data_IF_719881270997
#
_entry.id   IF_719881270997
#
_cell.length_a   1.000
_cell.length_b   1.000
_cell.length_c   1.000
_cell.angle_alpha   90.00
_cell.angle_beta   90.00
_cell.angle_gamma   90.00
#
_symmetry.space_group_name_H-M   'P 1'
#
loop_
_entity.id
_entity.type
_entity.pdbx_description
1 polymer ?
#
# COMPACT_ATOMS: atom_id res chain seq x y z
N UNK A 1 12.76 -11.62 -36.15
CA UNK A 1 11.81 -10.65 -36.09
C UNK A 1 11.73 -10.06 -34.60
N UNK A 2 12.01 -8.50 -34.80
CA UNK A 2 12.19 -7.73 -33.66
C UNK A 2 11.47 -7.61 -32.66
N UNK A 3 10.78 -8.12 -31.63
CA UNK A 3 9.76 -7.93 -30.92
C UNK A 3 9.63 -6.70 -30.45
N UNK A 4 8.99 -5.67 -30.78
CA UNK A 4 8.73 -4.26 -30.41
C UNK A 4 7.87 -4.85 -29.77
N UNK A 5 8.40 -3.96 -28.29
CA UNK A 5 7.39 -3.86 -27.07
C UNK A 5 6.09 -2.90 -27.40
N UNK A 6 5.14 -3.38 -27.11
CA UNK A 6 3.79 -2.93 -27.37
C UNK A 6 3.73 -1.36 -26.47
N UNK A 7 3.59 -0.21 -27.77
CA UNK A 7 3.72 1.19 -27.15
C UNK A 7 2.77 1.47 -27.25
N UNK A 8 2.56 1.17 -25.51
CA UNK A 8 1.69 1.64 -24.71
C UNK A 8 1.07 2.84 -24.11
N UNK A 9 2.13 3.96 -24.84
CA UNK A 9 1.86 5.23 -24.98
C UNK A 9 1.00 5.72 -26.25
N UNK A 10 1.04 4.86 -27.10
CA UNK A 10 0.69 4.96 -28.96
C UNK A 10 -0.59 4.33 -28.53
N UNK A 11 -0.78 3.37 -27.61
CA UNK A 11 -2.20 2.38 -27.69
C UNK A 11 -3.25 3.11 -26.76
N UNK A 12 -2.89 4.29 -25.63
CA UNK A 12 -3.83 4.65 -24.90
C UNK A 12 -3.83 6.53 -26.08
N UNK A 13 -3.09 6.50 -26.96
CA UNK A 13 -3.43 7.86 -27.85
C UNK A 13 -4.28 7.35 -28.78
N UNK A 14 -4.14 6.05 -29.12
CA UNK A 14 -5.17 5.48 -29.78
C UNK A 14 -6.41 5.05 -29.76
N UNK A 15 -6.72 4.81 -28.27
CA UNK A 15 -7.90 5.09 -27.50
C UNK A 15 -8.65 5.88 -27.29
N UNK A 16 -8.08 7.41 -27.04
CA UNK A 16 -8.13 8.60 -27.01
C UNK A 16 -8.86 9.15 -28.34
N UNK A 17 -7.70 8.69 -29.22
CA UNK A 17 -9.02 9.22 -30.91
C UNK A 17 -10.07 8.32 -30.80
N UNK A 18 -9.81 7.20 -30.45
CA UNK A 18 -11.24 6.59 -30.96
C UNK A 18 -12.67 7.38 -30.12
N UNK A 19 -12.35 7.98 -29.02
CA UNK A 19 -13.17 8.19 -27.94
C UNK A 19 -13.35 9.76 -28.49
N UNK A 20 -12.51 10.49 -28.67
CA UNK A 20 -12.28 12.37 -28.97
C UNK A 20 -11.35 12.49 -29.88
N UNK A 21 -12.24 11.91 -31.21
CA UNK A 21 -11.61 12.37 -32.21
C UNK A 21 -11.24 13.92 -32.75
N UNK A 22 -11.59 14.68 -32.31
CA UNK A 22 -11.98 15.98 -32.54
C UNK A 22 -10.48 17.03 -31.55
N UNK A 23 -10.30 16.22 -30.98
CA UNK A 23 -9.26 16.92 -29.92
C UNK A 23 -7.81 16.84 -30.87
N UNK A 24 -7.66 15.79 -31.94
CA UNK A 24 -6.53 15.92 -32.90
C UNK A 24 -6.49 16.43 -34.44
N UNK A 25 -5.10 16.97 -34.40
CA UNK A 25 -5.11 17.98 -35.96
C UNK A 25 -3.89 17.24 -36.22
N UNK A 26 -3.84 17.17 -37.66
CA UNK A 26 -2.59 16.49 -38.07
C UNK A 26 -1.86 15.01 -37.65
N UNK A 27 -2.64 14.73 -36.72
CA UNK A 27 -1.90 13.36 -35.69
C UNK A 27 -1.65 13.37 -34.42
N UNK A 28 -1.63 14.75 -34.66
CA UNK A 28 -1.31 15.15 -33.10
C UNK A 28 -2.59 15.75 -31.95
N UNK A 29 -2.20 15.73 -31.08
CA UNK A 29 -2.87 16.09 -29.72
C UNK A 29 -3.20 17.25 -29.75
N UNK A 30 -4.27 18.21 -30.17
CA UNK A 30 -4.04 20.17 -30.26
C UNK A 30 -4.76 19.61 -28.86
N UNK A 31 -3.87 20.57 -27.91
CA UNK A 31 -4.05 21.02 -26.64
C UNK A 31 -5.81 22.27 -26.73
N UNK A 32 -5.51 23.21 -27.28
CA UNK A 32 -6.69 23.71 -27.45
C UNK A 32 -7.94 23.71 -27.89
N UNK A 33 -7.73 22.32 -28.84
CA UNK A 33 -9.04 21.48 -28.49
C UNK A 33 -9.77 20.62 -27.62
N UNK A 34 -8.62 20.41 -27.09
CA UNK A 34 -9.25 19.61 -25.81
C UNK A 34 -9.41 20.32 -24.75
N UNK A 35 -8.82 21.76 -24.65
CA UNK A 35 -9.41 22.75 -23.42
C UNK A 35 -10.73 23.09 -23.87
N UNK A 36 -10.97 23.34 -25.15
CA UNK A 36 -12.29 23.84 -25.55
C UNK A 36 -13.36 22.66 -25.51
N UNK A 37 -13.06 21.92 -25.80
CA UNK A 37 -13.80 20.55 -25.93
C UNK A 37 -14.47 19.86 -24.15
N UNK A 38 -13.26 20.40 -23.41
CA UNK A 38 -13.59 20.68 -21.46
C UNK A 38 -14.07 21.53 -20.74
N UNK A 39 -13.64 23.03 -21.79
CA UNK A 39 -14.29 24.13 -20.92
C UNK A 39 -13.96 24.01 -19.04
N UNK A 40 -15.18 24.42 -18.26
CA UNK A 40 -14.79 24.48 -16.88
C UNK A 40 -14.17 22.85 -15.76
N UNK A 41 -14.09 21.63 -17.06
CA UNK A 41 -14.17 20.69 -16.68
C UNK A 41 -12.09 20.29 -16.21
N UNK A 42 -11.75 21.60 -17.32
CA UNK A 42 -10.23 21.66 -16.71
C UNK A 42 -9.53 22.36 -15.61
N UNK A 43 -8.86 21.38 -15.27
CA UNK A 43 -7.89 22.07 -13.37
C UNK A 43 -7.29 23.50 -13.87
N UNK A 44 -7.88 24.62 -13.28
CA UNK A 44 -7.41 26.05 -12.97
C UNK A 44 -5.41 25.73 -12.54
N UNK A 45 -4.93 26.46 -12.72
CA UNK A 45 -3.36 26.24 -12.44
C UNK A 45 -3.27 26.45 -11.46
N UNK A 46 -4.14 26.74 -10.04
CA UNK A 46 -3.32 26.66 -8.79
C UNK A 46 -4.64 25.26 -7.96
N UNK A 47 -3.80 24.49 -8.27
CA UNK A 47 -4.09 23.39 -7.63
C UNK A 47 -3.42 22.64 -6.92
N UNK A 48 -4.08 21.71 -5.47
CA UNK A 48 -3.27 20.81 -4.56
C UNK A 48 -2.65 19.33 -5.88
N UNK A 49 -1.52 19.79 -5.47
CA UNK A 49 -0.79 18.64 -6.46
C UNK A 49 0.51 18.35 -5.88
N UNK A 50 1.26 17.28 -5.78
CA UNK A 50 2.40 16.59 -5.28
C UNK A 50 3.32 17.05 -6.97
N UNK A 51 4.85 18.17 -6.54
CA UNK A 51 4.83 18.59 -7.44
C UNK A 51 6.56 18.67 -7.31
N UNK A 52 7.37 18.48 -8.12
CA UNK A 52 8.96 18.29 -7.95
C UNK A 52 10.25 18.54 -9.17
N UNK A 53 11.31 19.06 -9.13
CA UNK A 53 12.47 18.35 -9.77
C UNK A 53 12.32 16.80 -10.53
N UNK A 54 12.43 16.97 -11.91
CA UNK A 54 12.47 15.82 -12.20
C UNK A 54 11.15 15.31 -12.93
N UNK A 55 10.10 15.47 -12.35
CA UNK A 55 9.05 15.10 -12.63
C UNK A 55 8.70 14.29 -14.02
N UNK A 56 8.87 15.42 -14.97
CA UNK A 56 8.59 15.26 -16.28
C UNK A 56 9.48 14.10 -16.77
N UNK A 57 11.06 14.26 -16.26
CA UNK A 57 11.62 13.34 -16.71
C UNK A 57 11.43 11.75 -16.58
N UNK A 58 10.99 11.62 -15.07
CA UNK A 58 10.37 10.24 -14.34
C UNK A 58 9.41 9.99 -15.30
N UNK A 59 8.44 10.56 -16.17
CA UNK A 59 7.44 10.33 -17.07
C UNK A 59 8.24 9.69 -17.92
N UNK A 60 8.68 10.53 -19.00
CA UNK A 60 9.53 9.84 -19.69
C UNK A 60 10.40 8.57 -19.98
N UNK A 61 10.86 8.52 -18.48
CA UNK A 61 11.71 7.30 -18.26
C UNK A 61 10.13 5.91 -18.08
N UNK A 62 9.05 6.28 -17.78
CA UNK A 62 7.80 5.43 -17.80
C UNK A 62 7.78 5.45 -19.57
N UNK A 63 7.29 6.27 -19.98
CA UNK A 63 7.01 6.08 -21.69
C UNK A 63 7.96 5.68 -22.31
N UNK A 64 9.45 5.02 -22.28
CA UNK A 64 10.88 4.74 -23.06
C UNK A 64 10.96 3.12 -23.09
N UNK A 65 10.52 3.20 -24.21
CA UNK A 65 10.03 1.06 -24.38
C UNK A 65 11.41 0.39 -24.51
N UNK A 66 11.27 -0.85 -23.96
CA UNK A 66 12.40 -1.87 -23.72
C UNK A 66 12.45 -2.69 -24.87
N UNK A 67 13.54 -2.76 -25.50
CA UNK A 67 13.87 -3.69 -26.16
C UNK A 67 14.30 -5.00 -25.68
N UNK A 68 14.13 -5.25 -24.25
CA UNK A 68 14.78 -6.28 -23.57
C UNK A 68 13.85 -7.93 -23.70
N UNK A 69 14.08 -8.78 -23.21
CA UNK A 69 13.32 -9.91 -23.37
C UNK A 69 13.54 -10.71 -22.05
N UNK A 70 12.37 -11.79 -21.62
CA UNK A 70 13.13 -12.69 -20.58
C UNK A 70 13.65 -13.83 -21.20
N UNK A 71 14.54 -14.31 -20.99
CA UNK A 71 15.32 -15.35 -21.43
C UNK A 71 15.22 -16.82 -20.06
N UNK A 72 14.49 -17.63 -20.17
CA UNK A 72 14.50 -18.52 -18.93
C UNK A 72 16.11 -19.24 -19.01
N UNK A 73 16.20 -19.92 -18.19
CA UNK A 73 17.11 -20.47 -17.08
C UNK A 73 16.91 -21.47 -16.70
N UNK A 74 16.74 -22.62 -17.41
CA UNK A 74 16.68 -23.96 -16.49
C UNK A 74 17.33 -24.59 -15.67
N UNK A 75 18.44 -24.26 -16.02
CA UNK A 75 19.69 -24.90 -15.09
C UNK A 75 20.07 -23.98 -14.00
N UNK A 76 19.48 -22.99 -13.84
CA UNK A 76 19.36 -22.60 -12.24
C UNK A 76 17.43 -22.54 -11.83
N UNK A 77 17.34 -23.01 -11.99
CA UNK A 77 15.68 -23.48 -11.82
C UNK A 77 15.30 -24.71 -11.29
N UNK A 78 14.79 -24.75 -10.17
CA UNK A 78 14.18 -25.75 -9.19
C UNK A 78 12.69 -26.20 -9.92
N UNK A 79 12.23 -27.27 -10.39
CA UNK A 79 11.20 -28.07 -10.56
C UNK A 79 10.57 -27.35 -11.78
N UNK A 80 11.31 -26.68 -13.18
CA UNK A 80 11.28 -25.50 -13.62
C UNK A 80 10.14 -26.15 -15.08
N UNK A 81 9.76 -27.30 -15.29
CA UNK A 81 8.39 -28.19 -16.07
C UNK A 81 6.93 -27.99 -14.91
N UNK A 82 7.16 -27.65 -13.98
CA UNK A 82 6.22 -28.15 -13.01
C UNK A 82 6.00 -26.94 -11.78
N UNK A 83 6.68 -26.22 -11.72
CA UNK A 83 6.48 -25.25 -10.98
C UNK A 83 5.72 -23.89 -11.43
N UNK A 84 4.79 -23.03 -10.75
CA UNK A 84 4.16 -22.03 -11.38
C UNK A 84 5.05 -21.09 -10.69
N UNK A 85 6.34 -20.82 -9.75
CA UNK A 85 6.51 -19.51 -9.45
C UNK A 85 7.82 -19.32 -10.59
N UNK A 86 7.76 -17.92 -10.19
CA UNK A 86 8.92 -17.01 -11.35
C UNK A 86 9.98 -16.33 -10.73
N UNK A 87 11.14 -16.32 -10.63
CA UNK A 87 12.17 -15.56 -9.83
C UNK A 87 12.66 -14.56 -11.39
N UNK A 88 12.91 -13.64 -11.68
CA UNK A 88 12.94 -12.83 -12.86
C UNK A 88 14.23 -11.98 -12.13
N UNK A 89 15.74 -12.23 -12.53
CA UNK A 89 16.64 -11.34 -12.15
C UNK A 89 17.45 -10.51 -13.38
N UNK A 90 16.69 -9.01 -13.23
CA UNK A 90 17.42 -7.94 -13.96
C UNK A 90 16.84 -6.69 -12.83
N UNK A 91 17.43 -5.05 -13.93
CA UNK A 91 16.58 -4.28 -13.56
C UNK A 91 15.10 -4.38 -13.52
N UNK A 92 14.48 -4.33 -11.86
CA UNK A 92 13.02 -4.28 -11.73
C UNK A 92 12.20 -3.10 -12.63
N UNK A 93 12.60 -1.90 -12.94
CA UNK A 93 11.91 -1.10 -14.00
C UNK A 93 11.88 -1.78 -15.36
N UNK A 94 13.09 -2.39 -15.62
CA UNK A 94 12.97 -2.84 -16.99
C UNK A 94 12.41 -4.27 -17.18
N UNK A 95 12.47 -5.13 -16.09
CA UNK A 95 11.16 -6.14 -15.97
C UNK A 95 10.28 -5.88 -15.49
N UNK A 96 9.43 -4.76 -15.29
CA UNK A 96 7.86 -4.30 -14.80
C UNK A 96 7.61 -4.10 -16.40
N UNK A 97 8.19 -3.69 -17.07
CA UNK A 97 8.20 -2.95 -18.50
C UNK A 97 7.96 -4.10 -19.61
N UNK A 98 8.55 -5.08 -19.30
CA UNK A 98 8.27 -6.39 -20.05
C UNK A 98 7.14 -6.99 -19.69
N UNK A 99 6.80 -7.04 -18.27
CA UNK A 99 5.64 -7.94 -17.75
C UNK A 99 4.62 -7.44 -18.41
N UNK A 100 4.70 -6.16 -18.51
CA UNK A 100 3.29 -5.32 -19.06
C UNK A 100 2.17 -6.32 -20.25
N UNK A 101 3.07 -6.50 -21.25
CA UNK A 101 2.59 -7.40 -22.50
C UNK A 101 1.58 -8.59 -21.80
N UNK A 102 2.41 -9.55 -21.00
CA UNK A 102 1.64 -10.84 -20.24
C UNK A 102 0.80 -10.76 -19.29
N UNK A 103 1.21 -9.73 -18.47
CA UNK A 103 0.50 -9.47 -17.22
C UNK A 103 -0.32 -8.51 -16.79
N UNK A 104 -0.79 -7.32 -17.60
CA UNK A 104 -1.55 -6.37 -17.47
C UNK A 104 -2.94 -6.44 -16.86
N UNK A 105 -3.66 -6.04 -16.01
CA UNK A 105 -4.57 -6.55 -15.06
C UNK A 105 -4.59 -7.71 -15.08
N UNK A 106 -3.97 -8.60 -14.31
CA UNK A 106 -3.81 -9.99 -14.04
C UNK A 106 -3.08 -10.18 -12.54
N UNK A 107 -2.59 -8.59 -11.91
CA UNK A 107 -2.04 -9.49 -10.69
C UNK A 107 -2.81 -9.37 -9.68
N UNK A 108 -3.10 -10.18 -8.74
CA UNK A 108 -4.45 -9.85 -7.72
C UNK A 108 -3.45 -8.88 -6.27
N UNK A 109 -2.00 -9.06 -6.21
CA UNK A 109 -1.66 -8.16 -5.31
C UNK A 109 -0.03 -8.13 -5.82
N UNK A 110 0.28 -6.76 -5.01
CA UNK A 110 1.66 -6.61 -5.08
C UNK A 110 2.73 -5.96 -3.92
N UNK A 111 3.60 -6.77 -3.47
CA UNK A 111 4.47 -6.47 -2.52
C UNK A 111 5.85 -5.36 -2.46
N UNK A 112 5.85 -4.50 -1.84
CA UNK A 112 7.27 -3.98 -2.43
C UNK A 112 7.23 -3.35 -1.13
N UNK A 113 8.96 -3.38 -0.88
CA UNK A 113 9.75 -2.58 0.09
C UNK A 113 10.99 -1.68 -0.41
N UNK A 114 10.47 -0.81 -0.54
CA UNK A 114 11.73 0.49 -1.66
C UNK A 114 13.01 0.77 -0.40
N UNK A 115 13.49 1.38 -1.02
CA UNK A 115 14.74 2.24 -0.21
C UNK A 115 13.55 3.07 0.92
N UNK A 116 14.47 3.22 1.88
CA UNK A 116 13.58 4.53 2.85
C UNK A 116 14.05 5.60 2.65
N UNK A 117 14.96 5.71 2.15
CA UNK A 117 15.36 7.08 1.94
C UNK A 117 16.34 7.70 3.19
N UNK A 118 17.00 6.59 3.74
CA UNK A 118 17.67 7.15 5.39
C UNK A 118 18.66 8.15 5.43
N UNK A 119 19.10 8.37 4.14
CA UNK A 119 20.36 9.80 3.78
C UNK A 119 21.51 8.81 3.44
N UNK A 120 21.32 7.45 3.56
CA UNK A 120 22.02 6.05 3.20
C UNK A 120 22.14 5.30 2.36
N UNK A 121 20.68 5.10 2.11
CA UNK A 121 19.63 4.52 0.89
C UNK A 121 20.60 4.55 -0.38
N UNK A 122 20.61 3.16 -1.39
CA UNK A 122 20.97 3.87 -2.92
C UNK A 122 19.22 4.05 -3.51
N UNK A 123 19.59 4.85 -4.25
CA UNK A 123 18.27 5.21 -5.23
C UNK A 123 18.77 4.82 -6.78
N UNK A 124 18.04 4.07 -7.92
CA UNK A 124 18.02 3.91 -8.96
C UNK A 124 18.06 5.33 -9.43
N UNK A 125 19.23 5.74 -10.56
CA UNK A 125 19.05 6.81 -11.64
C UNK A 125 18.65 6.29 -12.36
N UNK A 126 17.38 6.32 -13.37
CA UNK A 126 16.58 5.76 -14.07
C UNK A 126 16.75 6.89 -15.45
N UNK A 127 18.19 7.68 -15.37
CA UNK A 127 18.37 8.59 -16.71
C UNK A 127 18.30 8.28 -17.93
N UNK A 128 17.27 7.78 -19.06
CA UNK A 128 17.21 7.64 -20.19
C UNK A 128 18.07 8.33 -21.27
N UNK A 129 18.15 9.39 -21.20
CA UNK A 129 18.57 10.51 -21.98
C UNK A 129 19.81 10.75 -22.80
N UNK A 130 20.64 10.18 -21.52
CA UNK A 130 22.39 9.64 -22.19
C UNK A 130 22.40 8.02 -22.32
N UNK A 131 23.19 7.59 -22.92
CA UNK A 131 23.21 6.30 -23.34
C UNK A 131 23.25 5.96 -22.16
N UNK A 132 23.48 4.60 -21.27
CA UNK A 132 23.99 4.26 -20.14
C UNK A 132 25.06 4.30 -20.17
N UNK A 133 25.83 4.04 -20.90
CA UNK A 133 27.74 3.57 -20.93
C UNK A 133 28.24 5.15 -20.85
N UNK A 134 27.70 6.14 -21.38
CA UNK A 134 28.11 7.45 -21.18
C UNK A 134 27.87 8.25 -19.49
N UNK A 135 26.44 7.69 -19.23
CA UNK A 135 26.12 7.93 -18.07
C UNK A 135 26.91 7.81 -16.84
N UNK A 136 27.05 6.02 -17.16
CA UNK A 136 27.72 5.46 -15.96
C UNK A 136 29.52 5.99 -15.98
N UNK A 137 29.61 6.75 -17.00
CA UNK A 137 31.33 6.83 -17.21
C UNK A 137 31.31 8.51 -16.71
N UNK A 138 30.20 8.98 -16.98
CA UNK A 138 30.01 10.99 -16.29
C UNK A 138 29.53 10.61 -14.86
N UNK A 139 29.04 9.71 -14.02
CA UNK A 139 28.77 9.61 -12.54
C UNK A 139 30.18 8.94 -11.83
N UNK A 140 31.11 7.90 -12.82
CA UNK A 140 31.91 7.29 -12.00
C UNK A 140 31.88 6.11 -11.78
N UNK A 141 30.61 5.87 -12.38
CA UNK A 141 29.82 4.02 -11.80
C UNK A 141 30.58 3.33 -12.48
N UNK A 142 31.17 3.57 -13.89
CA UNK A 142 32.29 2.53 -14.53
C UNK A 142 33.58 3.90 -15.02
N UNK A 143 34.79 2.71 -14.39
CA UNK A 143 36.23 2.88 -14.82
C UNK A 143 36.18 3.54 -16.71
N UNK A 144 37.44 3.55 -16.67
CA UNK A 144 37.43 3.98 -18.07
C UNK A 144 37.96 2.62 -19.37
N UNK A 145 38.26 1.72 -18.52
CA UNK A 145 37.85 0.41 -18.77
C UNK A 145 36.59 -0.11 -19.32
N UNK A 146 35.54 0.53 -18.75
CA UNK A 146 33.95 0.12 -19.07
C UNK A 146 33.42 -0.92 -17.61
N UNK A 147 34.49 -1.02 -16.56
CA UNK A 147 33.77 -1.98 -15.49
C UNK A 147 33.41 -0.98 -14.28
N UNK A 148 31.80 -1.48 -14.31
CA UNK A 148 31.62 -1.24 -13.50
C UNK A 148 32.26 -1.11 -11.97
N UNK A 149 31.79 0.35 -11.19
CA UNK A 149 32.82 0.71 -10.20
C UNK A 149 31.60 0.55 -8.98
N UNK A 150 29.94 0.79 -9.20
CA UNK A 150 29.03 0.72 -8.08
C UNK A 150 27.96 1.45 -9.16
N UNK A 151 26.62 0.49 -9.01
CA UNK A 151 25.46 0.41 -9.99
C UNK A 151 24.72 1.84 -9.16
N UNK A 152 24.95 2.49 -8.23
CA UNK A 152 23.90 2.68 -6.98
C UNK A 152 24.86 4.08 -6.55
N UNK A 153 24.00 5.00 -6.58
CA UNK A 153 24.61 6.65 -6.29
C UNK A 153 23.61 6.68 -4.47
N UNK A 154 24.61 7.17 -3.55
CA UNK A 154 23.86 7.50 -2.34
C UNK A 154 23.04 8.92 -2.31
N UNK A 155 21.69 8.98 -2.19
CA UNK A 155 20.66 10.26 -1.83
C UNK A 155 21.27 10.71 -0.27
N UNK A 156 21.88 11.82 -0.45
CA UNK A 156 22.33 12.06 0.67
C UNK A 156 21.05 13.59 1.60
N UNK A 157 20.94 13.65 2.64
CA UNK A 157 19.84 14.76 3.38
C UNK A 157 20.32 15.90 2.89
N UNK A 158 21.79 15.86 2.64
CA UNK A 158 22.62 17.65 2.19
C UNK A 158 22.32 17.35 0.42
N UNK A 159 21.42 16.79 0.05
CA UNK A 159 20.91 17.28 -1.76
C UNK A 159 20.16 17.61 -1.87
N UNK A 160 19.97 19.22 -2.41
CA UNK A 160 18.81 19.52 -2.01
C UNK A 160 17.49 19.16 -3.14
N UNK A 161 17.65 18.14 -3.89
CA UNK A 161 17.02 17.29 -4.91
C UNK A 161 16.79 15.37 -3.88
N UNK A 162 16.78 15.84 -2.09
CA UNK A 162 16.64 14.50 -1.48
C UNK A 162 15.79 13.60 -2.45
N UNK A 163 14.31 14.63 -1.86
CA UNK A 163 13.11 13.88 -2.17
C UNK A 163 12.75 13.34 -3.37
N UNK A 164 13.08 14.27 -4.40
CA UNK A 164 12.86 14.40 -5.94
C UNK A 164 13.59 13.08 -6.27
N UNK A 165 14.57 13.25 -6.08
CA UNK A 165 15.78 11.85 -6.54
C UNK A 165 14.68 10.16 -6.12
N UNK A 166 14.40 10.46 -4.91
CA UNK A 166 13.45 8.85 -4.51
C UNK A 166 12.24 8.83 -5.44
N UNK A 167 11.55 10.05 -5.25
CA UNK A 167 10.01 10.26 -6.07
C UNK A 167 10.12 10.01 -8.03
N UNK A 168 11.13 10.10 -8.69
CA UNK A 168 11.42 9.80 -9.61
C UNK A 168 11.99 8.46 -9.93
N UNK A 169 12.26 8.03 -8.86
CA UNK A 169 12.68 6.49 -9.16
C UNK A 169 11.13 5.69 -8.76
N UNK A 170 10.70 6.57 -8.15
CA UNK A 170 9.46 5.46 -7.40
C UNK A 170 8.08 5.83 -8.50
N UNK A 171 7.98 6.43 -9.35
CA UNK A 171 7.23 7.02 -10.05
C UNK A 171 6.64 6.58 -11.08
N UNK A 172 7.81 5.92 -11.72
CA UNK A 172 7.71 4.73 -13.55
C UNK A 172 7.54 3.70 -12.49
N UNK A 173 8.10 3.18 -11.29
CA UNK A 173 7.35 1.69 -10.65
C UNK A 173 6.05 1.33 -10.28
N UNK A 174 5.48 2.42 -9.96
CA UNK A 174 4.21 2.76 -8.79
C UNK A 174 3.27 2.61 -10.13
N UNK A 175 3.40 3.57 -11.79
CA UNK A 175 2.98 3.43 -12.44
C UNK A 175 2.66 2.01 -13.13
N UNK A 176 4.09 1.06 -13.28
CA UNK A 176 4.07 -0.09 -13.69
C UNK A 176 2.99 -0.89 -13.13
N UNK A 177 3.07 -0.61 -11.77
CA UNK A 177 2.85 -1.61 -10.73
C UNK A 177 0.85 -1.73 -10.51
N UNK A 178 0.07 -0.28 -10.62
CA UNK A 178 -0.98 -0.22 -11.15
C UNK A 178 -1.74 -0.65 -12.52
N UNK A 179 -0.68 -0.31 -13.49
CA UNK A 179 -1.07 -1.19 -14.91
C UNK A 179 -1.10 -3.08 -14.89
N UNK A 180 -0.26 -3.38 -14.10
CA UNK A 180 -0.11 -5.17 -13.84
C UNK A 180 -1.28 -5.31 -13.19
N UNK A 181 -1.63 -4.36 -12.13
CA UNK A 181 -2.55 -4.96 -11.07
C UNK A 181 -3.94 -5.39 -11.90
N UNK A 182 -4.73 -6.30 -11.21
CA UNK A 182 -6.08 -6.44 -11.43
C UNK A 182 -7.33 -5.72 -11.33
N UNK A 183 -8.37 -5.55 -11.64
CA UNK A 183 -9.33 -4.45 -11.12
C UNK A 183 -9.77 -4.80 -9.79
N UNK A 184 -9.37 -5.84 -9.19
CA UNK A 184 -9.89 -6.65 -7.67
C UNK A 184 -8.36 -6.32 -6.94
N UNK A 185 -7.04 -6.29 -7.34
CA UNK A 185 -5.91 -6.07 -7.20
C UNK A 185 -5.73 -4.92 -6.00
N UNK A 186 -4.62 -5.37 -5.32
CA UNK A 186 -4.12 -4.34 -4.18
C UNK A 186 -2.41 -4.40 -4.03
N UNK A 187 -2.25 -3.18 -3.75
CA UNK A 187 -1.07 -2.93 -3.64
C UNK A 187 -0.28 -2.96 -1.71
N UNK A 188 0.78 -3.18 -1.42
CA UNK A 188 0.96 -3.14 0.01
C UNK A 188 2.68 -2.70 -0.23
N UNK A 189 2.87 -1.52 0.46
CA UNK A 189 4.16 -0.76 0.51
C UNK A 189 4.74 -0.31 1.92
N UNK A 190 6.13 -0.89 2.21
CA UNK A 190 6.46 -0.53 3.28
C UNK A 190 7.33 0.42 3.41
N UNK A 191 7.43 1.40 4.18
CA UNK A 191 7.99 2.87 4.02
C UNK A 191 7.89 3.28 5.62
N UNK A 192 9.17 4.05 5.76
CA UNK A 192 9.11 4.06 6.92
C UNK A 192 8.75 6.05 7.08
N UNK A 193 8.85 7.02 8.05
CA UNK A 193 8.98 8.31 8.44
C UNK A 193 9.33 9.37 7.44
N UNK A 194 10.55 8.86 6.90
CA UNK A 194 11.36 9.40 5.53
C UNK A 194 10.59 10.11 4.57
N UNK A 195 10.03 8.75 4.14
CA UNK A 195 9.17 9.53 2.70
C UNK A 195 7.99 8.75 2.31
N UNK A 196 7.13 8.37 4.25
CA UNK A 196 5.58 8.00 4.38
C UNK A 196 4.67 9.18 3.53
N UNK A 197 4.91 10.07 4.00
CA UNK A 197 3.79 11.62 3.36
C UNK A 197 4.08 11.67 2.11
N UNK A 198 5.37 11.79 1.29
CA UNK A 198 5.53 11.49 0.01
C UNK A 198 5.00 10.48 -0.57
N UNK A 199 5.77 9.34 -0.27
CA UNK A 199 4.67 8.49 -0.75
C UNK A 199 3.16 8.24 -0.92
N UNK A 200 2.56 8.30 0.28
CA UNK A 200 1.02 8.86 0.41
C UNK A 200 0.81 9.73 -0.76
N UNK A 201 1.10 10.98 -1.07
CA UNK A 201 0.92 12.16 -2.46
C UNK A 201 0.99 11.52 -3.20
N UNK A 202 2.26 10.36 -3.42
CA UNK A 202 2.93 10.38 -5.14
C UNK A 202 1.18 8.67 -5.50
N UNK A 203 1.06 8.17 -4.56
CA UNK A 203 0.11 6.96 -4.73
C UNK A 203 -0.92 7.48 -4.63
N UNK A 204 -1.73 8.67 -3.98
CA UNK A 204 -2.97 9.57 -4.28
C UNK A 204 -3.01 9.90 -5.61
N UNK A 205 -1.78 10.30 -6.58
CA UNK A 205 -1.80 10.91 -7.73
C UNK A 205 -2.33 9.25 -8.31
N UNK A 206 -1.42 8.05 -8.20
CA UNK A 206 -1.63 7.35 -9.16
C UNK A 206 -2.32 6.11 -9.27
N UNK A 207 -2.72 6.18 -8.00
CA UNK A 207 -3.77 4.85 -8.09
C UNK A 207 -5.22 5.80 -7.25
N UNK A 208 -5.17 6.81 -7.50
CA UNK A 208 -6.58 7.67 -6.99
C UNK A 208 -6.32 8.06 -5.34
N UNK A 209 -6.89 9.04 -5.15
CA UNK A 209 -6.88 9.24 -2.93
C UNK A 209 -7.84 8.65 -2.73
N UNK A 210 -9.30 8.10 -3.57
CA UNK A 210 -10.66 7.29 -2.89
C UNK A 210 -10.25 5.61 -2.85
N UNK A 211 -9.42 5.54 -3.29
CA UNK A 211 -8.54 4.14 -3.22
C UNK A 211 -7.83 3.68 -2.77
N UNK A 212 -7.16 4.37 -1.71
CA UNK A 212 -6.57 4.27 -0.85
C UNK A 212 -7.63 3.35 0.21
N UNK A 213 -6.66 2.49 0.83
CA UNK A 213 -6.92 1.74 2.09
C UNK A 213 -6.86 1.99 3.52
N UNK A 214 -5.35 1.56 3.39
CA UNK A 214 -4.79 1.86 5.28
C UNK A 214 -3.39 2.12 4.74
N UNK A 215 -3.05 2.75 6.55
CA UNK A 215 -1.74 3.25 6.33
C UNK A 215 -1.79 2.10 8.06
N UNK A 216 -1.06 0.90 7.89
CA UNK A 216 -1.16 0.05 8.86
C UNK A 216 0.36 0.15 9.65
N UNK A 217 0.47 0.38 10.80
CA UNK A 217 1.76 0.95 11.61
C UNK A 217 2.34 -0.36 12.09
N UNK A 218 3.65 -1.20 11.73
CA UNK A 218 4.05 -2.08 12.09
C UNK A 218 5.09 -1.98 13.08
N UNK A 219 5.33 -2.77 13.88
CA UNK A 219 6.02 -2.49 15.24
C UNK A 219 7.43 -3.49 14.97
N UNK A 220 8.69 -2.36 14.59
CA UNK A 220 9.83 -3.19 14.11
C UNK A 220 10.67 -3.97 14.81
N UNK A 221 10.78 -3.08 16.42
CA UNK A 221 11.47 -3.67 17.33
C UNK A 221 11.18 -3.03 19.08
N UNK A 222 10.92 -3.94 20.18
CA UNK A 222 10.36 -4.09 21.10
C UNK A 222 11.44 -2.91 22.05
N UNK A 223 12.75 -3.56 21.61
CA UNK A 223 14.69 -2.92 22.18
C UNK A 223 14.51 -1.19 22.08
N UNK A 224 14.42 -0.22 22.60
CA UNK A 224 14.87 0.80 22.72
C UNK A 224 16.43 1.03 21.93
N UNK A 225 16.66 1.60 20.62
CA UNK A 225 17.83 1.47 20.48
C UNK A 225 18.71 2.55 21.48
N UNK A 226 19.53 2.35 21.86
CA UNK A 226 20.25 3.07 23.27
C UNK A 226 21.09 4.65 22.52
N UNK A 227 20.64 4.97 21.54
CA UNK A 227 21.51 5.69 20.91
C UNK A 227 20.31 7.02 20.80
N UNK A 228 19.25 6.77 20.85
CA UNK A 228 18.33 8.40 20.41
C UNK A 228 18.12 9.43 21.51
N UNK A 229 18.32 10.14 21.38
CA UNK A 229 18.31 11.28 22.41
C UNK A 229 17.34 12.09 22.56
N UNK A 230 16.25 11.52 22.37
CA UNK A 230 14.78 12.08 22.40
C UNK A 230 13.64 11.15 22.29
N UNK A 231 13.01 10.86 21.20
CA UNK A 231 12.06 9.80 21.16
C UNK A 231 12.20 8.75 20.42
N UNK A 232 12.17 7.88 20.98
CA UNK A 232 12.33 6.07 19.97
C UNK A 232 11.17 6.02 19.43
N UNK A 233 11.48 5.66 17.88
CA UNK A 233 10.72 5.23 16.89
C UNK A 233 10.61 3.27 16.86
N UNK A 234 9.67 2.85 16.75
CA UNK A 234 9.34 1.38 17.21
C UNK A 234 8.73 0.69 16.12
N UNK A 235 8.34 1.70 15.43
CA UNK A 235 7.26 1.24 14.37
C UNK A 235 8.06 1.54 12.75
N UNK A 236 7.54 1.14 11.60
CA UNK A 236 7.42 1.82 10.32
C UNK A 236 5.83 1.58 9.85
N UNK A 237 5.54 1.95 8.40
CA UNK A 237 3.80 1.88 8.19
C UNK A 237 4.27 0.97 7.22
N UNK A 238 2.98 0.45 6.85
CA UNK A 238 2.93 -0.49 5.39
C UNK A 238 1.61 0.37 4.54
N UNK A 239 1.99 0.93 3.76
CA UNK A 239 0.53 1.83 3.08
C UNK A 239 -0.07 0.68 1.88
N UNK A 240 -1.08 1.14 2.21
CA UNK A 240 -2.06 -0.20 1.40
C UNK A 240 -3.41 0.52 0.22
N UNK A 241 -3.03 0.20 -1.02
CA UNK A 241 -4.14 0.61 -2.04
C UNK A 241 -4.67 -0.20 -2.52
N UNK A 242 -5.65 0.17 -3.22
CA UNK A 242 -6.26 -1.02 -4.16
C UNK A 242 -5.98 -0.38 -5.51
N UNK A 243 -6.28 -1.10 -6.72
CA UNK A 243 -6.41 -0.62 -7.86
C UNK A 243 -7.77 -0.12 -7.78
N UNK A 244 -8.87 -0.46 -7.88
CA UNK A 244 -9.93 0.01 -7.48
C UNK A 244 -11.50 -0.54 -6.60
N UNK A 245 -12.24 -0.16 -6.00
CA UNK A 245 -12.78 -0.49 -4.63
C UNK A 245 -13.78 -1.69 -4.56
N UNK A 246 -13.31 -2.62 -6.15
CA UNK A 246 -13.99 -3.85 -5.95
C UNK A 246 -12.73 -4.71 -5.39
N UNK A 247 -11.91 -4.10 -4.25
CA UNK A 247 -11.32 -5.20 -3.58
C UNK A 247 -11.71 -5.98 -2.29
N UNK A 248 -11.32 -7.13 -1.78
CA UNK A 248 -12.42 -7.73 -0.75
C UNK A 248 -10.93 -8.51 -0.20
N UNK A 249 -10.68 -9.02 1.26
CA UNK A 249 -9.55 -9.10 2.29
C UNK A 249 -10.58 -10.36 2.71
N UNK A 250 -9.99 -11.67 2.51
CA UNK A 250 -10.13 -12.58 3.37
C UNK A 250 -10.04 -12.58 5.05
N UNK A 251 -10.84 -12.12 5.46
CA UNK A 251 -10.66 -12.30 7.20
C UNK A 251 -10.40 -13.47 7.77
N UNK A 252 -8.94 -14.33 7.55
CA UNK A 252 -8.74 -15.48 8.55
C UNK A 252 -8.92 -15.04 10.19
N UNK A 253 -10.10 -15.12 10.69
CA UNK A 253 -10.21 -15.15 11.82
C UNK A 253 -9.60 -16.85 12.40
N UNK A 254 -8.38 -17.02 12.85
CA UNK A 254 -7.86 -18.13 13.59
C UNK A 254 -8.80 -18.13 15.13
N UNK A 255 -9.61 -18.86 14.74
CA UNK A 255 -10.66 -19.35 16.16
C UNK A 255 -9.73 -20.30 16.75
N UNK A 256 -9.41 -19.70 17.71
CA UNK A 256 -8.55 -21.29 19.00
C UNK A 256 -9.57 -22.05 19.40
N UNK A 257 -10.05 -23.32 18.54
CA UNK A 257 -10.81 -23.87 18.55
C UNK A 257 -10.51 -25.14 19.95
N UNK A 258 -9.05 -24.85 20.68
CA UNK A 258 -8.31 -25.71 21.58
C UNK A 258 -9.49 -25.89 23.01
N UNK A 259 -10.17 -24.97 22.81
CA UNK A 259 -11.18 -24.48 23.98
C UNK A 259 -12.65 -24.32 23.75
N UNK A 260 -12.73 -25.65 22.60
CA UNK A 260 -14.16 -25.86 22.77
C UNK A 260 -14.73 -26.79 23.41
N UNK A 261 -16.00 -25.78 24.55
CA UNK A 261 -16.68 -27.23 25.50
C UNK A 261 -17.90 -27.29 24.81
N UNK A 262 -18.58 -28.56 25.37
CA UNK A 262 -19.71 -28.85 24.96
C UNK A 262 -20.70 -29.44 25.99
N UNK A 263 -21.96 -28.60 26.39
CA UNK A 263 -22.59 -29.30 27.28
C UNK A 263 -24.12 -29.28 26.69
N UNK A 264 -25.60 -29.74 28.10
CA UNK A 264 -26.57 -29.54 26.97
C UNK A 264 -27.16 -28.79 26.44
N UNK A 265 -26.76 -27.54 26.14
CA UNK A 265 -27.31 -26.41 25.44
C UNK A 265 -26.59 -25.95 24.62
N UNK A 266 -25.10 -27.09 24.02
CA UNK A 266 -24.61 -26.94 22.33
C UNK A 266 -23.38 -26.60 23.11
N UNK A 267 -22.47 -26.28 21.86
CA UNK A 267 -21.38 -26.03 21.66
C UNK A 267 -20.70 -24.70 21.94
N UNK A 268 -19.81 -24.30 23.00
CA UNK A 268 -19.62 -23.18 23.17
C UNK A 268 -17.69 -23.08 23.79
N UNK A 269 -17.12 -21.57 22.82
CA UNK A 269 -15.83 -21.58 23.99
C UNK A 269 -16.00 -20.87 25.20
N UNK A 270 -15.38 -21.02 26.03
CA UNK A 270 -14.80 -20.77 27.62
C UNK A 270 -14.43 -19.41 27.46
N UNK A 271 -15.39 -18.53 27.60
CA UNK A 271 -14.79 -16.94 28.11
C UNK A 271 -13.80 -16.73 29.12
N UNK A 272 -12.90 -15.59 28.51
CA UNK A 272 -12.44 -15.33 30.43
C UNK A 272 -13.47 -14.88 30.94
N UNK A 273 -13.42 -14.00 32.17
CA UNK A 273 -14.08 -13.48 33.36
C UNK A 273 -14.10 -11.89 32.98
N UNK A 274 -14.17 -11.59 31.80
CA UNK A 274 -14.12 -10.65 31.60
C UNK A 274 -15.05 -9.41 32.17
N UNK A 275 -15.06 -8.38 32.64
CA UNK A 275 -16.13 -7.44 33.02
C UNK A 275 -17.02 -6.89 31.93
N UNK A 276 -18.42 -7.00 32.28
CA UNK A 276 -19.74 -6.20 30.79
C UNK A 276 -19.66 -5.00 31.13
N UNK A 277 -19.68 -4.54 32.59
CA UNK A 277 -19.69 -2.60 32.78
C UNK A 277 -18.61 -2.45 31.91
N UNK A 278 -18.75 -1.69 30.97
CA UNK A 278 -17.63 -0.75 30.19
C UNK A 278 -17.03 0.02 31.07
N UNK A 279 -15.83 0.25 30.56
CA UNK A 279 -14.83 0.93 30.97
C UNK A 279 -15.46 2.74 31.20
N UNK A 280 -14.64 3.80 31.71
CA UNK A 280 -14.76 4.82 31.75
C UNK A 280 -14.85 5.55 30.88
N UNK A 281 -13.61 5.14 29.83
CA UNK A 281 -12.96 5.47 28.44
C UNK A 281 -14.18 5.32 27.08
N UNK A 282 -15.05 4.63 27.35
CA UNK A 282 -16.34 4.11 26.63
C UNK A 282 -17.65 5.05 26.86
N UNK A 283 -17.48 5.79 25.73
CA UNK A 283 -19.06 7.02 26.47
C UNK A 283 -20.41 6.26 26.32
N UNK A 284 -21.15 7.12 27.07
CA UNK A 284 -22.61 6.60 27.27
C UNK A 284 -23.18 6.17 26.60
N UNK A 285 -24.01 4.85 26.05
CA UNK A 285 -25.14 4.64 25.24
C UNK A 285 -26.55 3.99 26.12
N UNK A 286 -27.38 4.54 25.97
CA UNK A 286 -28.93 4.39 26.29
C UNK A 286 -29.47 3.01 26.04
N UNK A 287 -28.52 2.24 25.25
CA UNK A 287 -29.01 0.89 24.73
C UNK A 287 -28.14 0.52 25.82
N UNK A 288 -27.21 0.53 26.61
CA UNK A 288 -26.52 -0.28 27.71
C UNK A 288 -26.95 0.49 28.96
N UNK A 289 -27.68 0.95 29.29
CA UNK A 289 -28.35 1.90 30.61
C UNK A 289 -29.63 1.08 31.28
N UNK A 290 -29.16 -0.09 31.56
CA UNK A 290 -30.61 -0.95 32.25
C UNK A 290 -29.97 -1.17 33.42
N UNK A 291 -30.81 -1.59 34.45
CA UNK A 291 -30.67 -2.81 35.65
C UNK A 291 -31.04 -4.18 35.12
N UNK A 292 -29.95 -5.00 35.84
CA UNK A 292 -30.20 -6.13 35.59
C UNK A 292 -30.46 -7.19 36.95
N UNK A 293 -31.89 -8.20 36.94
CA UNK A 293 -31.45 -8.95 38.20
C UNK A 293 -31.00 -10.17 37.61
N UNK A 294 -30.35 -10.52 38.48
CA UNK A 294 -29.74 -11.77 38.91
C UNK A 294 -29.04 -12.54 40.23
N UNK A 295 -29.59 -13.65 40.48
CA UNK A 295 -29.42 -14.48 41.88
C UNK A 295 -30.15 -13.75 42.61
N UNK A 296 -31.21 -12.85 42.05
CA UNK A 296 -32.07 -12.16 43.84
C UNK A 296 -31.55 -10.49 43.85
N UNK A 297 -30.56 -10.05 42.67
CA UNK A 297 -29.85 -9.13 43.51
C UNK A 297 -30.16 -7.90 41.94
N UNK A 298 -30.23 -6.70 42.36
CA UNK A 298 -30.35 -6.20 41.31
C UNK A 298 -28.98 -5.14 41.07
N UNK A 299 -28.51 -5.33 40.17
CA UNK A 299 -26.86 -4.98 39.73
C UNK A 299 -27.78 -3.25 38.40
N UNK A 300 -26.91 -2.31 38.94
CA UNK A 300 -26.68 -1.25 38.27
C UNK A 300 -25.88 -1.00 37.33
N UNK A 301 -25.51 -0.58 35.60
CA UNK A 301 -24.41 -0.40 35.64
C UNK A 301 -23.68 0.94 35.97
N UNK A 302 -23.21 0.64 37.31
CA UNK A 302 -22.52 2.02 37.88
C UNK A 302 -21.80 1.56 38.37
N UNK A 303 -19.87 2.09 38.44
CA UNK A 303 -18.59 2.00 38.95
C UNK A 303 -18.82 1.82 40.97
N UNK A 304 -17.64 1.49 41.16
CA UNK A 304 -17.57 1.34 42.55
C UNK A 304 -17.67 2.89 43.40
N UNK A 305 -17.62 3.67 42.78
CA UNK A 305 -17.68 5.16 43.13
C UNK A 305 -19.51 5.78 42.80
N UNK A 306 -20.42 4.80 42.35
CA UNK A 306 -21.57 5.28 41.82
C UNK A 306 -21.59 5.99 40.56
N UNK A 307 -20.91 5.99 39.80
CA UNK A 307 -20.76 6.44 38.72
C UNK A 307 -21.90 5.72 38.16
N UNK A 308 -22.58 6.27 36.82
CA UNK A 308 -23.23 5.67 35.95
C UNK A 308 -22.22 5.46 34.49
N UNK A 309 -22.20 4.38 34.57
CA UNK A 309 -21.79 3.40 33.21
C UNK A 309 -22.75 2.78 32.30
N UNK A 310 -22.54 1.95 31.37
CA UNK A 310 -23.10 1.36 30.39
C UNK A 310 -22.76 -0.17 30.44
N UNK A 311 -23.45 -1.54 30.28
CA UNK A 311 -22.84 -2.67 29.93
C UNK A 311 -22.81 -2.30 28.28
N UNK A 312 -21.73 -3.60 28.38
CA UNK A 312 -21.36 -3.37 27.00
C UNK A 312 -22.40 -4.21 25.58
N UNK A 313 -23.56 -5.17 26.83
CA UNK A 313 -24.06 -5.73 25.92
C UNK A 313 -25.69 -5.10 25.92
N UNK A 314 -26.80 -5.69 25.11
CA UNK A 314 -27.56 -5.02 25.12
C UNK A 314 -28.98 -5.53 26.18
N UNK A 315 -29.96 -5.55 26.40
CA UNK A 315 -30.62 -5.83 27.66
C UNK A 315 -31.09 -7.28 27.04
N UNK A 316 -31.59 -7.76 25.99
CA UNK A 316 -31.60 -8.99 25.40
C UNK A 316 -30.51 -9.99 25.11
N UNK A 317 -29.26 -9.51 24.85
CA UNK A 317 -28.06 -10.57 25.11
C UNK A 317 -27.64 -10.79 25.98
N UNK A 318 -28.19 -9.86 27.39
CA UNK A 318 -28.14 -10.12 28.61
C UNK A 318 -28.76 -10.97 29.77
N UNK A 319 -30.66 -10.70 29.38
CA UNK A 319 -31.21 -11.90 29.26
C UNK A 319 -31.06 -13.03 28.83
N UNK A 320 -30.77 -13.18 27.64
CA UNK A 320 -29.91 -14.47 27.14
C UNK A 320 -28.43 -15.17 27.78
N UNK A 321 -28.25 -14.35 27.98
CA UNK A 321 -27.15 -14.88 28.63
C UNK A 321 -27.24 -15.31 29.86
N UNK A 322 -27.82 -14.98 30.99
CA UNK A 322 -28.52 -14.96 32.04
C UNK A 322 -29.43 -16.48 31.70
N UNK A 323 -30.40 -17.07 31.03
CA UNK A 323 -31.10 -17.82 31.08
C UNK A 323 -30.12 -18.93 30.69
N UNK A 324 -29.06 -19.15 29.67
CA UNK A 324 -27.72 -19.83 29.72
C UNK A 324 -26.91 -20.27 30.61
N UNK A 325 -26.92 -19.70 31.78
CA UNK A 325 -26.11 -19.34 32.61
C UNK A 325 -24.68 -19.06 32.32
N UNK A 326 -24.19 -18.45 31.80
CA UNK A 326 -22.99 -17.66 31.06
C UNK A 326 -22.25 -16.64 31.80
N UNK A 327 -23.58 -16.25 32.67
CA UNK A 327 -23.03 -14.70 33.68
C UNK A 327 -22.81 -15.16 35.05
N UNK A 328 -22.00 -14.83 35.64
CA UNK A 328 -21.46 -15.21 37.16
C UNK A 328 -21.09 -13.62 37.70
N UNK A 329 -21.95 -13.57 38.90
CA UNK A 329 -21.19 -12.25 40.09
C UNK A 329 -19.48 -12.71 40.66
N UNK A 330 -18.86 -11.62 40.09
CA UNK A 330 -17.45 -11.76 40.44
C UNK A 330 -17.17 -10.58 41.64
N UNK A 331 -16.75 -11.21 42.47
CA UNK A 331 -16.47 -10.03 44.11
C UNK A 331 -15.71 -9.29 43.63
N UNK A 332 -15.74 -8.02 43.38
CA UNK A 332 -15.20 -6.92 43.49
C UNK A 332 -14.25 -6.41 45.03
N UNK A 333 -13.16 -6.52 45.15
CA UNK A 333 -12.87 -6.08 46.02
C UNK A 333 -12.63 -4.42 46.23
#
# INVERSE_FOLDING_TARGET
>A
KTAHNTDFFGEKLAKLRQILPEIFSEHALDLEKLKTLLGDHLAQNERYGLNWAGKSTAYQALQAPTNNTLIPCPAESVDFDTTQNIFIESDNLEALKILQKSYAGKIKMIYIDPPYNTGNDFIYHDDFIQSKKEYEIATGDRNINGELLKSFKKNSKDNGHYHSNWLNMMLPRLHLAHTLLSDDGVIFISIDDNEQAQLKLLCDEIFGGENFVATLPRQTSAQRPSQEKYISITHDYLLVYAKNKNYDFNSVIERDLSNIKKDSNGTYIEGDTSPILASSTQGYSAGGDYDIEFNGKIFKPEDSRGNRRRWLWTKERMNRAIELGIIIETRTT
#
